data_IF_105588567529
#
_entry.id   IF_105588567529
#
_cell.length_a   1.000
_cell.length_b   1.000
_cell.length_c   1.000
_cell.angle_alpha   90.00
_cell.angle_beta   90.00
_cell.angle_gamma   90.00
#
_symmetry.space_group_name_H-M   'P 1'
#
loop_
_entity.id
_entity.type
_entity.pdbx_description
1 polymer ?
#
# COMPACT_ATOMS: atom_id res chain seq x y z
N UNK A 1 21.46 -1.42 29.32
CA UNK A 1 20.45 -1.53 28.00
C UNK A 1 19.88 -0.49 28.32
N UNK A 2 19.66 0.56 28.72
CA UNK A 2 19.02 1.76 28.72
C UNK A 2 19.70 3.47 28.22
N UNK A 3 20.94 3.13 28.19
CA UNK A 3 22.00 4.14 27.83
C UNK A 3 22.23 4.03 25.92
N UNK A 4 21.62 2.94 25.77
CA UNK A 4 21.63 2.76 24.23
C UNK A 4 20.76 3.25 23.36
N UNK A 5 19.40 2.58 24.02
CA UNK A 5 18.00 3.20 23.36
C UNK A 5 18.11 4.98 23.22
N UNK A 6 18.69 5.86 24.52
CA UNK A 6 18.90 7.01 24.48
C UNK A 6 20.13 7.94 23.67
N UNK A 7 21.06 6.86 23.11
CA UNK A 7 22.02 7.44 21.84
C UNK A 7 20.98 7.01 20.37
N UNK A 8 20.20 6.13 20.09
CA UNK A 8 19.93 5.45 19.13
C UNK A 8 18.59 6.80 18.89
N UNK A 9 17.77 6.98 19.96
CA UNK A 9 16.68 7.84 19.52
C UNK A 9 17.47 9.02 19.25
N UNK A 10 18.74 10.00 20.22
CA UNK A 10 19.09 11.36 20.08
C UNK A 10 19.31 11.04 18.53
N UNK A 11 20.75 9.99 17.77
CA UNK A 11 21.18 10.09 16.39
C UNK A 11 20.02 10.14 15.05
N UNK A 12 18.65 9.26 15.40
CA UNK A 12 17.94 9.45 14.50
C UNK A 12 17.11 11.02 14.52
N UNK A 13 16.68 11.27 15.37
CA UNK A 13 16.53 12.87 15.78
C UNK A 13 16.99 14.02 15.48
N UNK A 14 18.79 13.60 15.58
CA UNK A 14 19.61 14.69 14.89
C UNK A 14 19.33 14.59 13.08
N UNK A 15 19.85 13.29 13.36
CA UNK A 15 19.13 12.69 11.57
C UNK A 15 18.24 13.68 10.62
N UNK A 16 17.02 13.43 11.27
CA UNK A 16 15.52 13.65 11.18
C UNK A 16 15.97 15.73 11.35
N UNK A 17 16.34 16.02 11.93
CA UNK A 17 16.56 17.49 11.84
C UNK A 17 17.09 18.44 10.92
N UNK A 18 18.18 17.15 10.25
CA UNK A 18 18.88 17.68 9.20
C UNK A 18 18.04 17.20 7.75
N UNK A 19 17.05 16.82 7.77
CA UNK A 19 15.87 17.44 6.91
C UNK A 19 15.29 18.33 7.24
N UNK A 20 15.24 19.45 7.76
CA UNK A 20 14.32 20.76 7.46
C UNK A 20 15.13 21.77 6.84
N UNK A 21 16.49 20.95 6.43
CA UNK A 21 17.20 21.99 5.92
C UNK A 21 17.04 22.38 4.29
N UNK A 22 16.23 21.05 3.50
CA UNK A 22 15.81 20.62 2.66
C UNK A 22 14.47 21.76 2.46
N UNK A 23 13.25 21.89 3.48
CA UNK A 23 12.50 22.95 3.49
C UNK A 23 12.80 24.23 2.74
N UNK A 24 13.97 24.49 2.74
CA UNK A 24 14.66 25.77 2.01
C UNK A 24 14.67 26.02 0.62
N UNK A 25 14.31 24.55 -0.04
CA UNK A 25 13.76 24.54 -1.29
C UNK A 25 12.47 24.36 -2.10
N UNK A 26 12.00 24.41 -0.56
CA UNK A 26 10.34 24.79 -0.75
C UNK A 26 10.42 26.53 -0.96
N UNK A 27 10.82 27.08 -0.66
CA UNK A 27 11.03 28.74 -0.33
C UNK A 27 11.38 28.81 -1.56
N UNK A 28 11.76 28.35 -2.70
CA UNK A 28 12.38 29.08 -3.79
C UNK A 28 11.43 28.61 -4.75
N UNK A 29 10.24 27.72 -4.41
CA UNK A 29 8.93 27.73 -5.03
C UNK A 29 7.86 28.54 -5.27
N UNK A 30 8.07 29.18 -3.91
CA UNK A 30 7.32 30.44 -3.65
C UNK A 30 7.51 31.48 -4.16
N UNK A 31 9.16 31.56 -5.25
CA UNK A 31 9.78 33.27 -5.43
C UNK A 31 9.37 33.34 -6.62
N UNK A 32 8.23 32.51 -7.54
CA UNK A 32 7.71 32.60 -8.26
C UNK A 32 6.22 32.66 -8.27
N UNK A 33 5.51 34.16 -8.79
CA UNK A 33 3.95 34.37 -9.21
C UNK A 33 3.27 32.73 -9.54
N UNK A 34 3.98 32.62 -10.50
CA UNK A 34 2.99 31.66 -11.63
C UNK A 34 3.27 30.03 -10.71
N UNK A 35 4.55 29.76 -10.12
CA UNK A 35 3.95 28.39 -9.34
C UNK A 35 3.42 28.36 -8.46
N UNK A 36 2.78 29.58 -7.57
CA UNK A 36 2.58 29.87 -6.71
C UNK A 36 0.82 29.51 -6.42
N UNK A 37 0.98 30.56 -8.16
CA UNK A 37 -0.76 30.56 -8.58
C UNK A 37 -1.51 28.61 -9.04
N UNK A 38 0.02 28.07 -9.46
CA UNK A 38 -0.44 26.87 -9.37
C UNK A 38 -0.32 25.71 -8.49
N UNK A 39 0.45 25.86 -7.88
CA UNK A 39 0.18 24.90 -6.12
C UNK A 39 -1.00 25.90 -5.40
N UNK A 40 -1.54 26.66 -5.49
CA UNK A 40 -2.75 27.09 -4.71
C UNK A 40 -3.92 26.78 -5.62
N UNK A 41 -4.07 26.90 -6.56
CA UNK A 41 -5.07 26.08 -7.81
C UNK A 41 -5.18 24.81 -7.47
N UNK A 42 -4.00 23.97 -7.39
CA UNK A 42 -3.96 22.48 -7.25
C UNK A 42 -4.66 21.63 -5.75
N UNK A 43 -4.12 22.68 -4.73
CA UNK A 43 -4.60 22.74 -3.33
C UNK A 43 -6.24 22.93 -3.51
N UNK A 44 -6.22 24.25 -3.81
CA UNK A 44 -8.00 24.29 -4.01
C UNK A 44 -8.72 23.51 -4.84
N UNK A 45 -8.41 22.92 -6.16
CA UNK A 45 -9.41 21.37 -7.15
C UNK A 45 -9.03 19.90 -5.65
N UNK A 46 -8.06 20.29 -4.70
CA UNK A 46 -7.92 18.84 -3.55
C UNK A 46 -9.10 19.40 -2.45
N UNK A 47 -9.19 20.51 -2.48
CA UNK A 47 -10.61 20.52 -1.35
C UNK A 47 -11.75 20.47 -1.91
N UNK A 48 -12.18 20.53 -3.55
CA UNK A 48 -13.35 19.90 -3.76
C UNK A 48 -13.88 18.41 -3.99
N UNK A 49 -12.65 17.89 -3.24
CA UNK A 49 -12.50 16.03 -4.05
C UNK A 49 -12.62 15.48 -2.19
N UNK A 50 -13.07 15.85 -0.94
CA UNK A 50 -12.72 15.06 0.59
C UNK A 50 -13.49 13.90 0.13
N UNK A 51 -14.83 14.23 -0.08
CA UNK A 51 -15.98 12.98 -0.37
C UNK A 51 -14.84 11.81 -0.82
N UNK A 52 -14.62 12.22 -2.72
CA UNK A 52 -13.85 11.35 -3.33
C UNK A 52 -12.97 10.60 -2.86
N UNK A 53 -12.26 11.25 -2.01
CA UNK A 53 -11.41 10.69 -1.08
C UNK A 53 -11.64 9.66 -0.16
N UNK A 54 -12.51 10.30 0.64
CA UNK A 54 -13.30 9.15 1.43
C UNK A 54 -13.75 7.92 1.06
N UNK A 55 -14.17 7.65 0.25
CA UNK A 55 -14.58 6.62 -0.94
C UNK A 55 -13.62 6.02 -0.99
N UNK A 56 -12.31 6.32 -1.55
CA UNK A 56 -10.95 5.93 -1.91
C UNK A 56 -10.54 4.88 -0.78
N UNK A 57 -10.29 5.76 0.52
CA UNK A 57 -10.28 5.01 1.73
C UNK A 57 -10.97 4.01 2.14
N UNK A 58 -11.95 4.48 2.38
CA UNK A 58 -13.23 2.93 2.44
C UNK A 58 -12.86 2.10 1.55
N UNK A 59 -13.08 2.02 0.38
CA UNK A 59 -12.29 1.10 -0.50
C UNK A 59 -11.49 0.04 -0.08
N UNK A 60 -10.00 0.94 0.27
CA UNK A 60 -8.98 0.17 0.90
C UNK A 60 -9.05 -0.55 1.72
N UNK A 61 -9.65 0.32 2.78
CA UNK A 61 -9.89 -0.27 4.20
C UNK A 61 -10.46 -1.76 4.14
N UNK A 62 -12.05 -1.80 3.20
CA UNK A 62 -12.72 -3.25 3.20
C UNK A 62 -11.73 -4.37 2.27
N UNK A 63 -11.23 -3.88 1.46
CA UNK A 63 -10.34 -4.51 0.33
C UNK A 63 -9.05 -5.62 1.42
N UNK A 64 -8.50 -4.29 1.94
CA UNK A 64 -7.22 -4.60 2.77
C UNK A 64 -8.05 -6.18 4.13
N UNK A 65 -8.56 -5.38 4.89
CA UNK A 65 -9.42 -6.63 6.07
C UNK A 65 -9.94 -7.98 5.05
N UNK A 66 -10.72 -8.02 4.15
CA UNK A 66 -10.94 -9.15 2.98
C UNK A 66 -9.84 -9.82 2.54
N UNK A 67 -8.56 -9.01 2.54
CA UNK A 67 -7.70 -9.83 1.22
C UNK A 67 -6.58 -10.49 2.44
N UNK A 68 -6.67 -9.77 3.86
CA UNK A 68 -6.11 -10.35 5.09
C UNK A 68 -6.77 -11.33 5.31
N UNK A 69 -8.12 -11.76 5.20
CA UNK A 69 -8.93 -13.05 5.73
C UNK A 69 -8.63 -14.18 5.10
N UNK A 70 -8.55 -13.75 3.36
CA UNK A 70 -8.02 -14.49 2.52
C UNK A 70 -7.03 -15.43 2.25
N UNK A 71 -5.84 -14.46 2.36
CA UNK A 71 -4.73 -14.42 1.41
C UNK A 71 -3.54 -14.12 3.34
N UNK A 72 -4.03 -13.82 3.73
CA UNK A 72 -2.80 -13.92 5.06
C UNK A 72 -2.27 -14.79 5.52
N UNK A 73 -2.82 -15.80 4.95
CA UNK A 73 -2.09 -17.62 5.27
C UNK A 73 -0.87 -17.53 4.64
N UNK A 74 -0.78 -17.16 3.46
CA UNK A 74 0.33 -17.34 2.13
C UNK A 74 1.55 -16.93 2.61
N UNK A 75 2.34 -18.25 2.54
CA UNK A 75 3.98 -18.31 3.27
C UNK A 75 4.40 -17.06 2.14
N UNK A 76 5.73 -16.25 3.06
CA UNK A 76 6.22 -15.05 2.28
C UNK A 76 7.46 -15.71 1.80
N UNK A 77 7.35 -15.83 0.32
CA UNK A 77 8.78 -16.89 -0.26
C UNK A 77 9.41 -15.54 -1.03
N UNK A 78 11.03 -15.35 -0.92
CA UNK A 78 11.41 -14.33 -1.47
C UNK A 78 12.23 -15.15 -2.99
N UNK A 79 11.89 -13.68 -3.74
CA UNK A 79 11.72 -14.21 -5.12
C UNK A 79 10.16 -14.37 -6.00
N UNK A 80 9.46 -14.67 -5.12
CA UNK A 80 7.98 -14.73 -5.58
C UNK A 80 7.56 -13.00 -5.02
N UNK A 81 6.09 -13.07 -5.68
CA UNK A 81 5.13 -11.61 -5.75
C UNK A 81 5.06 -11.30 -4.39
N UNK A 82 4.20 -12.79 -3.52
CA UNK A 82 4.15 -12.38 -1.88
C UNK A 82 5.60 -12.74 -1.35
N UNK A 83 6.27 -11.89 -0.63
CA UNK A 83 7.21 -11.97 0.11
C UNK A 83 7.14 -10.97 1.51
N UNK A 84 8.17 -10.19 2.19
CA UNK A 84 8.36 -9.68 3.03
C UNK A 84 7.39 -8.34 2.92
N UNK A 85 7.90 -7.82 1.67
CA UNK A 85 7.83 -6.98 1.53
C UNK A 85 6.25 -6.58 0.96
N UNK A 86 5.43 -7.30 0.61
CA UNK A 86 4.49 -7.79 -0.10
C UNK A 86 3.56 -8.84 0.03
N UNK A 87 2.54 -8.16 0.91
CA UNK A 87 1.69 -9.64 1.48
C UNK A 87 0.46 -8.89 2.28
N UNK A 88 -0.26 -9.69 2.70
CA UNK A 88 -1.97 -9.94 3.33
C UNK A 88 -1.60 -10.10 4.61
N UNK A 89 -0.76 -10.21 5.34
CA UNK A 89 -0.22 -10.64 7.17
C UNK A 89 -0.60 -9.57 8.29
N UNK A 90 -0.47 -8.44 7.43
CA UNK A 90 -0.92 -6.96 8.21
C UNK A 90 -1.42 -6.19 8.26
N UNK A 91 -2.56 -5.14 8.42
CA UNK A 91 -3.54 -4.15 7.76
C UNK A 91 -2.34 -3.28 7.01
N UNK A 92 -1.19 -2.64 7.47
CA UNK A 92 -0.11 -1.65 6.89
C UNK A 92 0.27 -2.18 5.61
N UNK A 93 0.71 -3.40 5.52
CA UNK A 93 1.47 -4.15 4.47
C UNK A 93 0.17 -4.71 3.31
N UNK A 94 -1.45 -4.63 3.40
CA UNK A 94 -2.61 -5.07 3.08
C UNK A 94 -2.71 -3.69 1.81
N UNK A 95 -2.57 -3.12 2.78
CA UNK A 95 -3.15 -1.55 2.24
C UNK A 95 -2.06 -1.14 1.02
N UNK A 96 -0.54 -0.89 1.51
CA UNK A 96 0.23 -0.82 1.01
C UNK A 96 0.61 -1.68 -0.56
N UNK A 97 -0.05 -3.22 -0.36
CA UNK A 97 -0.36 -3.95 -1.32
C UNK A 97 -1.18 -3.83 -2.40
N UNK A 98 -2.09 -3.27 -1.77
CA UNK A 98 -3.51 -2.74 -2.92
C UNK A 98 -2.86 -1.19 -3.29
N UNK A 99 -2.38 -0.19 -2.97
CA UNK A 99 -1.74 0.71 -3.44
C UNK A 99 -0.87 0.40 -4.62
N UNK A 100 -0.01 -0.05 -4.12
CA UNK A 100 0.67 -0.81 -5.32
C UNK A 100 0.01 -1.20 -6.89
N UNK A 101 -0.91 -2.48 -6.03
CA UNK A 101 -2.28 -2.97 -7.40
C UNK A 101 -2.86 -1.62 -7.92
N UNK A 102 -3.07 -0.86 -7.14
CA UNK A 102 -3.77 0.39 -7.81
C UNK A 102 -3.38 1.27 -8.54
N UNK A 103 -1.51 1.48 -8.73
CA UNK A 103 -0.56 2.12 -9.38
C UNK A 103 -0.69 1.32 -10.70
N UNK A 104 -1.16 -0.02 -11.01
CA UNK A 104 -1.33 -1.02 -11.49
C UNK A 104 -0.12 -1.55 -11.61
N UNK A 105 1.24 -1.30 -10.86
CA UNK A 105 2.43 -2.02 -10.56
C UNK A 105 2.33 -3.41 -10.59
N UNK A 106 2.54 -4.58 -11.41
CA UNK A 106 2.49 -5.88 -11.18
C UNK A 106 0.87 -6.57 -10.66
N UNK A 107 0.25 -5.83 -10.48
CA UNK A 107 -1.29 -6.61 -9.86
C UNK A 107 -1.49 -7.68 -10.14
N UNK A 108 -1.24 -8.55 -11.81
CA UNK A 108 -1.68 -9.29 -12.14
C UNK A 108 -0.97 -10.72 -12.02
N UNK A 109 0.81 -9.95 -11.42
CA UNK A 109 1.70 -11.38 -11.20
C UNK A 109 1.30 -11.75 -9.26
N UNK A 110 0.44 -10.42 -8.96
CA UNK A 110 0.27 -10.83 -7.36
C UNK A 110 -1.15 -11.02 -7.52
N UNK A 111 -2.37 -11.23 -8.03
CA UNK A 111 -3.44 -12.14 -8.07
C UNK A 111 -3.06 -13.33 -8.66
N UNK A 112 -1.69 -13.70 -9.05
CA UNK A 112 -1.29 -15.00 -10.14
C UNK A 112 -0.69 -15.92 -8.46
N UNK A 113 -0.20 -14.64 -7.72
CA UNK A 113 0.42 -15.84 -6.26
C UNK A 113 -0.53 -15.65 -5.82
N UNK A 114 -1.81 -15.21 -5.49
CA UNK A 114 -2.98 -15.36 -4.22
C UNK A 114 -3.70 -16.15 -5.04
N UNK A 115 -3.66 -16.85 -5.61
CA UNK A 115 -4.16 -18.28 -6.59
C UNK A 115 -4.08 -19.40 -5.56
N UNK A 116 -5.02 -20.36 -5.65
CA UNK A 116 -4.73 -21.62 -5.32
C UNK A 116 -3.71 -22.75 -5.46
N UNK A 117 -3.22 -23.03 -4.15
CA UNK A 117 -1.96 -23.64 -4.45
C UNK A 117 -0.74 -23.57 -4.05
N UNK A 118 -0.71 -22.53 -2.80
CA UNK A 118 0.28 -21.86 -2.20
C UNK A 118 0.71 -22.32 -1.30
N UNK A 119 2.22 -22.24 -1.03
CA UNK A 119 2.92 -22.76 0.29
C UNK A 119 2.24 -21.81 1.46
N UNK A 120 1.01 -22.33 2.55
CA UNK A 120 1.14 -21.85 3.61
C UNK A 120 1.88 -21.33 4.78
N UNK A 121 2.09 -20.21 5.36
CA UNK A 121 2.71 -20.06 6.06
C UNK A 121 3.06 -21.28 7.27
N UNK A 122 4.28 -21.59 7.64
CA UNK A 122 4.65 -22.04 8.59
C UNK A 122 3.68 -21.72 10.44
N UNK A 123 3.35 -20.63 10.41
CA UNK A 123 2.73 -20.20 12.14
C UNK A 123 0.79 -20.70 11.89
N UNK A 124 0.55 -21.07 10.90
CA UNK A 124 -0.96 -20.89 10.05
C UNK A 124 -0.93 -22.70 10.71
N UNK A 125 -2.23 -22.71 11.06
CA UNK A 125 -3.29 -24.09 11.58
C UNK A 125 -3.07 -24.70 10.11
N UNK A 126 -2.59 -25.68 9.62
CA UNK A 126 -2.57 -26.85 8.58
C UNK A 126 -2.01 -28.37 8.56
N UNK A 127 -3.08 -28.90 8.29
CA UNK A 127 -2.56 -30.07 8.31
C UNK A 127 -1.52 -30.95 7.81
N UNK A 128 -0.72 -32.29 8.52
CA UNK A 128 0.34 -32.68 7.97
C UNK A 128 0.08 -33.28 6.33
N UNK A 129 1.18 -32.69 5.73
CA UNK A 129 0.48 -33.23 4.16
C UNK A 129 -0.35 -31.67 3.63
N UNK A 130 -0.60 -31.02 4.08
CA UNK A 130 -1.97 -29.73 3.32
C UNK A 130 -0.94 -28.64 3.24
N UNK A 131 0.37 -28.73 3.08
CA UNK A 131 1.27 -27.01 3.59
C UNK A 131 1.29 -26.24 1.49
N UNK A 132 0.58 -26.99 0.76
CA UNK A 132 0.09 -26.16 -0.19
C UNK A 132 -1.48 -26.06 -0.81
N UNK A 133 -2.09 -25.55 0.54
CA UNK A 133 -3.84 -25.83 0.78
C UNK A 133 -4.13 -23.91 0.69
N UNK A 134 -2.83 -23.12 0.81
CA UNK A 134 -3.43 -21.53 0.85
C UNK A 134 -3.52 -21.49 -0.42
N UNK A 135 -3.95 -19.74 -0.10
CA UNK A 135 -4.34 -18.84 -1.51
C UNK A 135 -5.86 -19.49 -2.11
N UNK A 136 -6.47 -18.65 -3.03
CA UNK A 136 -8.09 -19.03 -3.26
C UNK A 136 -7.81 -18.39 -4.79
N UNK A 137 -8.75 -18.83 -5.68
CA UNK A 137 -9.26 -18.44 -7.29
C UNK A 137 -10.28 -17.42 -6.68
N UNK A 138 -10.85 -17.41 -5.92
CA UNK A 138 -11.25 -16.05 -5.47
C UNK A 138 -10.83 -14.34 -5.78
N UNK A 139 -9.37 -14.97 -5.97
CA UNK A 139 -7.96 -13.80 -6.05
C UNK A 139 -8.67 -13.08 -7.35
N UNK A 140 -9.22 -14.16 -8.52
CA UNK A 140 -9.11 -13.30 -9.62
C UNK A 140 -10.29 -12.47 -9.66
N UNK A 141 -11.49 -12.84 -9.20
CA UNK A 141 -12.65 -11.70 -8.92
C UNK A 141 -12.32 -10.56 -7.29
N UNK A 142 -11.70 -10.80 -6.67
CA UNK A 142 -11.16 -9.88 -6.15
C UNK A 142 -9.97 -8.74 -6.24
N UNK A 143 -8.90 -9.38 -7.31
CA UNK A 143 -7.90 -8.20 -7.52
C UNK A 143 -9.03 -7.73 -8.84
N UNK A 144 -9.51 -8.32 -10.00
CA UNK A 144 -10.36 -7.44 -10.99
C UNK A 144 -11.18 -6.83 -10.85
N UNK A 145 -11.60 -6.84 -9.58
CA UNK A 145 -13.27 -6.02 -8.88
C UNK A 145 -12.36 -4.78 -8.42
N UNK A 146 -11.03 -4.90 -7.43
CA UNK A 146 -10.15 -3.91 -6.74
C UNK A 146 -9.90 -2.90 -8.18
N UNK A 147 -9.23 -3.61 -9.24
CA UNK A 147 -8.88 -2.37 -10.42
C UNK A 147 -10.01 -1.88 -11.14
N UNK A 148 -10.84 -2.17 -11.02
CA UNK A 148 -11.78 -1.90 -11.87
C UNK A 148 -13.05 -0.85 -11.10
N UNK A 149 -12.99 -0.73 -9.75
CA UNK A 149 -13.16 0.19 -8.79
C UNK A 149 -12.34 1.11 -8.42
N UNK A 150 -11.05 0.61 -8.95
CA UNK A 150 -10.09 2.07 -8.60
C UNK A 150 -9.99 2.57 -9.46
N UNK A 151 -10.09 2.51 -10.73
CA UNK A 151 -9.82 2.72 -12.18
C UNK A 151 -11.16 4.22 -12.30
N UNK A 152 -12.56 3.29 -11.73
CA UNK A 152 -13.14 4.23 -11.90
C UNK A 152 -13.31 5.49 -11.11
N UNK A 153 -13.15 5.19 -9.71
CA UNK A 153 -12.65 6.51 -8.88
C UNK A 153 -11.79 7.19 -9.11
N UNK A 154 -10.78 6.63 -9.80
CA UNK A 154 -9.21 7.46 -10.23
C UNK A 154 -10.43 8.22 -11.07
N UNK A 155 -9.71 9.99 -10.86
CA UNK A 155 -10.41 10.94 -12.36
C UNK A 155 -9.86 11.02 -13.54
N UNK A 156 -8.73 10.01 -13.61
CA UNK A 156 -8.01 9.66 -14.92
C UNK A 156 -8.64 9.09 -16.40
N UNK A 157 -10.09 8.21 -15.92
CA UNK A 157 -11.00 7.60 -16.93
C UNK A 157 -11.93 8.62 -17.23
N UNK A 158 -12.21 9.81 -17.03
CA UNK A 158 -13.60 10.90 -17.51
C UNK A 158 -12.90 11.01 -18.69
N UNK A 159 -12.67 10.66 -19.83
CA UNK A 159 -12.89 11.53 -21.31
C UNK A 159 -13.53 10.18 -21.98
#
# INVERSE_FOLDING_TARGET
MQAIASSENMSVSVTFFRLFRVMRLVKLLNRSEGIRNLLWTFIKSLQALPYVGLLILMLFFIYAVVGMQIFGKIALVDGTYINRNNNFQTFPQAVLLLFRCATGEAWHEVMLACMYEKKCDPKSDYLPGEEYTCGSNFAIIYFMSFYMLCAFLSPTTGH
#
